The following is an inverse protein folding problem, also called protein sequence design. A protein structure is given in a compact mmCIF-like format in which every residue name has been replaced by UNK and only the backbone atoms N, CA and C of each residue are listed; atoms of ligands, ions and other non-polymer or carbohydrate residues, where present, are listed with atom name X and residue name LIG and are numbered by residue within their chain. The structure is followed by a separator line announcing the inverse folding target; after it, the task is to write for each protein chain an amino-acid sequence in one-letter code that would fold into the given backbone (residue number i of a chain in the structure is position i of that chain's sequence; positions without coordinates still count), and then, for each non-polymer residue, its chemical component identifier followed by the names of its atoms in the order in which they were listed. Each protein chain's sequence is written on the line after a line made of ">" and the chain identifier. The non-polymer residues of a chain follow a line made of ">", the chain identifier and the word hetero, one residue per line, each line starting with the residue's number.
data_IF_309580084461
#
_entry.id   IF_309580084461
#
_cell.length_a   1.000
_cell.length_b   1.000
_cell.length_c   1.000
_cell.angle_alpha   90.00
_cell.angle_beta   90.00
_cell.angle_gamma   90.00
#
_symmetry.space_group_name_H-M   'P 1'
#
loop_
_entity.id
_entity.type
_entity.pdbx_description
1 polymer ?
#
# COMPACT_ATOMS: atom_id res chain seq x y z
N UNK A 1 1.44 -36.28 -10.64
CA UNK A 1 1.35 -34.89 -10.92
C UNK A 1 1.77 -34.13 -11.77
N UNK A 2 1.27 -33.54 -12.50
CA UNK A 2 1.71 -32.88 -14.28
C UNK A 2 2.65 -31.52 -14.34
N UNK A 3 3.12 -31.59 -15.22
CA UNK A 3 3.86 -30.40 -15.26
C UNK A 3 3.41 -28.97 -15.29
N UNK A 4 1.69 -29.31 -16.10
CA UNK A 4 0.91 -27.98 -15.45
C UNK A 4 0.51 -27.69 -13.79
N UNK A 5 0.41 -29.05 -12.99
CA UNK A 5 0.58 -28.53 -11.76
C UNK A 5 1.51 -27.64 -10.67
N UNK A 6 2.84 -28.22 -11.62
CA UNK A 6 3.82 -27.82 -11.27
C UNK A 6 3.96 -26.27 -11.36
N UNK A 7 3.90 -25.88 -12.66
CA UNK A 7 4.13 -24.21 -12.85
C UNK A 7 2.70 -23.91 -12.28
N UNK A 8 1.75 -24.36 -11.74
CA UNK A 8 0.84 -23.46 -11.06
C UNK A 8 0.93 -23.09 -9.55
N UNK A 9 1.60 -24.29 -9.47
CA UNK A 9 2.92 -24.19 -7.77
C UNK A 9 3.32 -22.52 -7.65
N UNK A 10 4.13 -22.47 -8.59
CA UNK A 10 4.83 -21.96 -8.76
C UNK A 10 4.28 -20.10 -9.10
N UNK A 11 3.42 -20.07 -9.70
CA UNK A 11 2.36 -18.93 -10.02
C UNK A 11 1.82 -18.69 -8.43
N UNK A 12 1.09 -19.57 -7.74
CA UNK A 12 0.68 -19.31 -6.50
C UNK A 12 1.90 -19.01 -5.37
N UNK A 13 3.27 -19.40 -5.44
CA UNK A 13 4.19 -18.65 -4.69
C UNK A 13 4.69 -17.25 -5.36
N UNK A 14 4.65 -17.26 -6.45
CA UNK A 14 4.82 -15.67 -7.02
C UNK A 14 3.83 -14.80 -6.60
N UNK A 15 2.36 -15.07 -6.70
CA UNK A 15 0.91 -14.36 -6.18
C UNK A 15 1.46 -13.82 -4.43
N UNK A 16 1.75 -15.04 -3.61
CA UNK A 16 1.88 -14.82 -2.15
C UNK A 16 2.88 -13.76 -2.01
N UNK A 17 3.76 -13.79 -2.28
CA UNK A 17 4.67 -12.61 -2.36
C UNK A 17 4.32 -11.40 -2.85
N UNK A 18 3.71 -11.46 -3.66
CA UNK A 18 2.87 -9.71 -4.32
C UNK A 18 2.29 -9.18 -3.74
N UNK A 19 1.10 -10.39 -2.89
CA UNK A 19 0.76 -9.97 -1.07
C UNK A 19 1.43 -9.26 -0.52
N UNK A 20 2.48 -10.13 0.00
CA UNK A 20 3.07 -9.77 0.96
C UNK A 20 4.29 -8.12 0.95
N UNK A 21 4.53 -8.24 -0.34
CA UNK A 21 5.11 -6.66 -0.70
C UNK A 21 4.17 -5.46 -1.11
N UNK A 22 3.07 -5.70 -1.35
CA UNK A 22 2.04 -5.26 -1.41
C UNK A 22 1.61 -4.53 0.22
N UNK A 23 1.51 -5.79 1.03
CA UNK A 23 1.44 -5.39 2.70
C UNK A 23 2.60 -4.37 3.39
N UNK A 24 3.63 -4.78 2.80
CA UNK A 24 4.72 -4.34 3.37
C UNK A 24 4.39 -2.58 3.06
N UNK A 25 4.78 -2.49 1.32
CA UNK A 25 4.37 -1.36 0.92
C UNK A 25 3.03 -0.08 1.21
N UNK A 26 2.16 -0.92 1.95
CA UNK A 26 1.00 -0.41 3.01
C UNK A 26 1.63 0.05 3.93
N UNK A 27 2.35 -0.64 4.75
CA UNK A 27 2.93 -0.09 6.15
C UNK A 27 3.47 0.87 5.86
N UNK A 28 4.41 1.10 4.81
CA UNK A 28 5.26 2.03 4.70
C UNK A 28 4.52 3.39 4.46
N UNK A 29 3.35 3.20 3.04
CA UNK A 29 2.59 4.51 3.18
C UNK A 29 2.04 5.15 4.43
N UNK A 30 1.64 4.44 5.74
CA UNK A 30 1.61 4.69 6.98
C UNK A 30 2.49 5.50 7.83
N UNK A 31 3.73 4.97 7.30
CA UNK A 31 4.55 5.53 8.26
C UNK A 31 4.76 6.91 7.70
N UNK A 32 4.94 6.93 6.42
CA UNK A 32 4.94 8.49 5.76
C UNK A 32 3.82 9.28 6.14
N UNK A 33 2.31 9.10 6.23
CA UNK A 33 1.34 9.51 6.96
C UNK A 33 1.87 10.12 8.04
N UNK A 34 2.08 9.08 9.44
CA UNK A 34 2.49 9.25 10.67
C UNK A 34 3.50 10.60 10.31
N UNK A 35 5.09 10.66 9.48
CA UNK A 35 6.11 11.54 9.83
C UNK A 35 5.41 13.05 9.15
N UNK A 36 4.27 12.29 8.86
CA UNK A 36 3.46 14.07 7.68
C UNK A 36 2.38 14.43 8.36
N UNK A 37 2.23 13.81 9.66
CA UNK A 37 1.24 14.66 10.52
C UNK A 37 1.45 16.20 11.31
N UNK A 38 2.55 16.10 11.34
CA UNK A 38 3.55 16.94 11.56
C UNK A 38 3.94 18.24 10.91
N UNK A 39 3.31 18.02 9.81
CA UNK A 39 2.99 19.29 8.33
C UNK A 39 2.31 19.14 7.33
N UNK A 40 1.18 20.05 7.90
CA UNK A 40 -0.08 20.89 6.83
C UNK A 40 0.16 20.24 5.17
N UNK A 41 0.34 19.35 4.90
CA UNK A 41 1.13 18.73 3.69
C UNK A 41 0.00 18.10 2.61
N UNK A 42 -0.62 18.27 1.50
CA UNK A 42 -1.40 17.50 0.58
C UNK A 42 -1.46 16.08 0.41
N UNK A 43 -2.63 15.56 0.50
CA UNK A 43 -2.82 13.91 0.85
C UNK A 43 -2.20 13.43 -0.46
N UNK A 44 -2.55 14.51 -1.69
CA UNK A 44 -1.84 13.35 -2.80
C UNK A 44 -0.64 14.57 -3.46
N UNK A 45 0.47 13.83 -3.98
CA UNK A 45 1.75 15.05 -4.42
C UNK A 45 1.76 14.42 -5.66
N UNK A 46 1.23 14.94 -6.38
CA UNK A 46 1.19 14.62 -7.77
C UNK A 46 2.55 14.58 -8.56
N UNK A 47 3.33 15.33 -8.35
CA UNK A 47 5.21 15.35 -8.88
C UNK A 47 5.72 13.89 -8.33
N UNK A 48 5.46 13.22 -7.06
CA UNK A 48 5.50 12.51 -6.90
C UNK A 48 5.52 11.14 -7.42
N UNK A 49 4.06 11.13 -7.89
CA UNK A 49 3.05 9.97 -8.56
C UNK A 49 3.62 10.05 -9.86
N UNK A 50 3.64 11.26 -10.49
CA UNK A 50 4.80 11.18 -11.54
C UNK A 50 6.12 10.77 -11.82
N UNK A 51 6.58 10.93 -11.14
CA UNK A 51 8.06 10.25 -10.82
C UNK A 51 7.77 9.35 -10.53
N UNK A 52 6.59 8.19 -9.49
CA UNK A 52 7.09 7.03 -9.47
C UNK A 52 6.96 5.92 -10.77
N UNK A 53 5.46 6.95 -11.76
CA UNK A 53 5.39 6.40 -13.09
C UNK A 53 5.83 5.90 -14.72
N UNK A 54 7.09 7.21 -14.25
CA UNK A 54 8.19 7.40 -15.47
C UNK A 54 8.95 6.15 -14.22
N UNK A 55 9.64 5.88 -13.02
CA UNK A 55 10.28 5.10 -12.67
C UNK A 55 9.86 3.83 -13.40
N UNK A 56 8.65 3.05 -13.32
CA UNK A 56 7.53 1.99 -13.10
C UNK A 56 8.13 1.83 -14.80
N UNK A 57 7.87 2.60 -15.49
CA UNK A 57 7.76 2.49 -17.00
C UNK A 57 9.14 2.35 -17.22
N UNK A 58 10.12 2.54 -17.34
CA UNK A 58 11.64 2.02 -17.44
C UNK A 58 11.92 0.80 -17.03
N UNK A 59 11.43 0.53 -15.72
CA UNK A 59 11.83 -0.68 -14.77
C UNK A 59 10.90 -2.13 -15.40
N UNK A 60 9.53 -1.61 -16.11
CA UNK A 60 8.61 -2.81 -16.32
C UNK A 60 9.47 -3.19 -18.10
N UNK A 61 10.04 -2.08 -19.10
CA UNK A 61 10.47 -1.73 -20.05
C UNK A 61 12.00 -3.04 -19.71
N UNK A 62 12.98 -2.78 -19.16
CA UNK A 62 14.29 -3.73 -18.78
C UNK A 62 13.83 -5.24 -18.76
N UNK A 63 12.28 -5.39 -17.96
CA UNK A 63 11.77 -6.63 -17.58
C UNK A 63 11.06 -6.94 -19.19
N UNK A 64 11.02 -6.58 -19.94
CA UNK A 64 9.62 -6.68 -21.06
C UNK A 64 8.33 -7.15 -20.25
N UNK A 65 7.84 -6.22 -19.29
CA UNK A 65 6.68 -6.68 -19.40
C UNK A 65 5.88 -4.90 -19.60
N UNK A 66 4.69 -5.28 -20.15
CA UNK A 66 3.81 -4.17 -20.93
C UNK A 66 4.06 -2.57 -19.92
N UNK A 67 4.54 -1.81 -20.32
CA UNK A 67 4.05 -0.52 -19.66
C UNK A 67 2.49 0.09 -19.28
N UNK A 68 2.05 0.03 -20.28
CA UNK A 68 0.62 0.10 -20.30
C UNK A 68 -0.33 -0.68 -18.96
N UNK A 69 0.19 -2.37 -18.68
CA UNK A 69 -0.78 -2.73 -17.53
C UNK A 69 -0.39 -2.45 -16.31
N UNK A 70 1.79 -2.06 -16.35
CA UNK A 70 2.15 -1.86 -15.28
C UNK A 70 1.67 -0.63 -14.86
N UNK A 71 0.96 0.58 -15.82
CA UNK A 71 0.81 1.81 -15.13
C UNK A 71 -0.45 1.71 -14.34
N UNK A 72 -1.75 0.86 -15.10
CA UNK A 72 -2.73 0.61 -14.75
C UNK A 72 -3.00 0.02 -13.09
N UNK A 73 -2.06 -1.13 -13.05
CA UNK A 73 -1.50 -1.76 -11.33
C UNK A 73 -1.02 -0.83 -10.89
N UNK A 74 0.19 -0.10 -11.04
CA UNK A 74 0.89 1.28 -10.12
C UNK A 74 -0.48 2.12 -9.74
N UNK A 75 -1.44 2.62 -10.37
CA UNK A 75 -2.37 3.47 -10.47
C UNK A 75 -3.17 2.90 -9.23
N UNK A 76 -3.74 1.62 -8.86
CA UNK A 76 -4.24 1.22 -8.53
C UNK A 76 -3.74 1.30 -7.13
N UNK A 77 -2.41 0.75 -6.94
CA UNK A 77 -1.83 1.02 -5.66
C UNK A 77 -1.71 2.03 -4.99
N UNK A 78 -1.62 3.57 -5.88
CA UNK A 78 -1.22 4.74 -5.75
C UNK A 78 -2.53 4.88 -4.85
N UNK A 79 -3.54 4.85 -5.64
CA UNK A 79 -4.94 4.89 -4.80
C UNK A 79 -5.02 4.72 -3.61
N UNK A 80 -5.02 2.97 -3.62
CA UNK A 80 -5.17 2.25 -2.79
C UNK A 80 -4.07 2.77 -1.34
N UNK A 81 -3.30 3.79 -1.42
CA UNK A 81 -2.28 4.21 -0.33
C UNK A 81 -2.65 6.00 -0.44
N UNK A 82 -3.35 6.15 -1.36
CA UNK A 82 -4.29 7.76 -0.63
C UNK A 82 -5.67 7.31 -0.27
N UNK A 83 -6.04 6.46 0.24
CA UNK A 83 -7.20 6.01 0.72
C UNK A 83 -7.15 6.04 1.86
N UNK A 84 -5.73 5.03 2.09
CA UNK A 84 -5.25 4.88 3.48
C UNK A 84 -5.07 6.19 4.34
N UNK A 85 -4.42 7.28 3.48
CA UNK A 85 -3.87 8.71 4.04
C UNK A 85 -5.46 9.30 4.65
N UNK A 86 -6.52 8.94 3.41
CA UNK A 86 -7.87 9.97 3.91
C UNK A 86 -8.54 9.26 5.48
N UNK A 87 -8.13 8.04 5.12
CA UNK A 87 -8.70 7.05 6.51
C UNK A 87 -8.38 7.51 7.72
N UNK A 88 -6.77 7.44 7.79
CA UNK A 88 -5.96 8.14 9.11
C UNK A 88 -6.76 9.60 9.76
N UNK A 89 -6.57 10.58 8.31
CA UNK A 89 -6.91 11.95 8.59
C UNK A 89 -8.61 12.58 9.26
N UNK A 90 -9.56 10.91 8.69
CA UNK A 90 -11.02 11.18 9.42
C UNK A 90 -10.94 10.28 10.14
N UNK A 91 -9.82 9.32 10.99
CA UNK A 91 -10.44 8.29 12.00
C UNK A 91 -9.00 8.65 12.33
N UNK A 92 -8.24 9.49 12.91
CA UNK A 92 -6.81 9.34 14.04
C UNK A 92 -6.91 8.57 15.23
N UNK A 93 -7.98 7.82 15.30
CA UNK A 93 -8.16 7.65 17.18
C UNK A 93 -8.26 5.88 17.20
N UNK A 94 -7.21 5.00 16.18
CA UNK A 94 -7.57 3.22 15.73
C UNK A 94 -6.15 2.67 15.56
N UNK A 95 -5.15 3.59 15.36
CA UNK A 95 -4.16 2.28 15.04
C UNK A 95 -2.69 3.26 15.98
N UNK A 96 -3.24 3.63 17.53
CA UNK A 96 -2.26 3.44 18.50
C UNK A 96 -2.87 3.67 19.82
N UNK A 97 -3.24 2.22 19.87
CA UNK A 97 -3.15 1.92 21.90
C UNK A 97 -3.87 0.48 22.22
N UNK A 98 -2.10 -0.65 22.17
CA UNK A 98 -1.83 -1.77 22.47
C UNK A 98 -2.77 -1.16 23.97
N UNK A 99 -3.87 -1.55 24.72
CA UNK A 99 -4.47 -1.93 26.07
C UNK A 99 -3.71 -0.71 27.27
N UNK A 100 -4.78 -0.18 27.24
CA UNK A 100 -5.50 0.46 28.98
C UNK A 100 -6.86 0.69 29.21
N UNK A 101 -7.40 -0.39 29.26
CA UNK A 101 -9.13 -0.36 29.12
C UNK A 101 -9.18 0.26 30.79
N UNK A 102 -9.13 1.49 30.60
CA UNK A 102 -10.02 2.33 31.73
C UNK A 102 -11.25 1.80 31.70
N UNK A 103 -11.84 0.86 32.78
CA UNK A 103 -13.06 0.97 33.02
C UNK A 103 -13.80 1.54 34.16
N UNK A 104 -14.71 2.61 33.50
CA UNK A 104 -14.94 3.48 33.93
C UNK A 104 -16.39 2.80 34.66
N UNK A 105 -16.92 2.51 35.62
CA UNK A 105 -17.60 2.38 36.52
C UNK A 105 -19.19 2.94 36.18
N UNK A 106 -20.04 3.40 35.96
CA UNK A 106 -20.98 4.44 35.82
C UNK A 106 -22.27 3.79 36.79
N UNK A 107 -22.54 4.44 38.14
CA UNK A 107 -23.35 4.22 38.74
C UNK A 107 -24.42 4.82 38.85
N UNK A 108 -25.58 5.10 38.39
CA UNK A 108 -26.51 5.74 38.21
C UNK A 108 -28.19 5.50 37.41
#
# INVERSE_FOLDING_TARGET
>A
MSELDKLRELINDVDSKIIELLSERRKLSKDIIREKDDKNSPIRDQNREEALLKRIIKLGKEQNVDPHFLTKVFYEIIEDSVRIQQSHILNPTKEGTVKNSITVAIQG
#
